data_IF_367435577398
#
_entry.id   IF_367435577398
#
_cell.length_a   1.000
_cell.length_b   1.000
_cell.length_c   1.000
_cell.angle_alpha   90.00
_cell.angle_beta   90.00
_cell.angle_gamma   90.00
#
_symmetry.space_group_name_H-M   'P 1'
#
loop_
_entity.id
_entity.type
_entity.pdbx_description
1 polymer ?
#
# COMPACT_ATOMS: atom_id res chain seq x y z
N UNK A 1 -5.16 15.37 -50.53
CA UNK A 1 -5.07 16.13 -49.17
C UNK A 1 -4.65 16.00 -48.67
N UNK A 2 -4.02 16.34 -47.34
CA UNK A 2 -2.77 15.93 -46.49
C UNK A 2 -3.76 16.22 -44.90
N UNK A 3 -3.27 15.26 -44.17
CA UNK A 3 -3.93 15.25 -42.34
C UNK A 3 -4.04 16.51 -42.58
N UNK A 4 -3.33 17.08 -42.18
CA UNK A 4 -3.55 18.99 -42.01
C UNK A 4 -4.56 19.65 -42.81
N UNK A 5 -3.93 19.56 -44.15
CA UNK A 5 -5.13 20.04 -44.83
C UNK A 5 -7.17 19.85 -44.64
N UNK A 6 -7.01 18.44 -43.79
CA UNK A 6 -7.53 17.63 -43.68
C UNK A 6 -8.46 18.15 -42.10
N UNK A 7 -7.85 18.62 -41.32
CA UNK A 7 -8.18 19.22 -39.90
C UNK A 7 -8.40 20.52 -40.39
N UNK A 8 -7.84 21.19 -41.17
CA UNK A 8 -8.63 22.33 -41.10
C UNK A 8 -9.10 22.71 -41.73
N UNK A 9 -9.58 21.59 -43.30
CA UNK A 9 -11.11 21.65 -43.32
C UNK A 9 -12.10 21.60 -42.51
N UNK A 10 -12.14 20.65 -41.39
CA UNK A 10 -12.99 20.01 -40.84
C UNK A 10 -13.07 20.77 -39.50
N UNK A 11 -12.32 21.54 -39.24
CA UNK A 11 -12.10 22.51 -37.72
C UNK A 11 -12.84 24.23 -38.65
N UNK A 12 -12.99 24.62 -39.79
CA UNK A 12 -13.49 25.20 -40.34
C UNK A 12 -14.84 24.89 -40.63
N UNK A 13 -15.63 23.96 -41.12
CA UNK A 13 -16.76 23.47 -41.31
C UNK A 13 -18.01 22.70 -40.88
N UNK A 14 -17.26 21.88 -40.40
CA UNK A 14 -17.75 21.22 -39.18
C UNK A 14 -18.02 22.41 -37.59
N UNK A 15 -19.74 22.42 -37.32
CA UNK A 15 -19.67 23.05 -36.10
C UNK A 15 -19.91 22.15 -35.30
N UNK A 16 -19.95 22.70 -33.78
CA UNK A 16 -20.09 22.07 -32.47
C UNK A 16 -19.42 20.85 -32.43
N UNK A 17 -18.13 20.37 -32.97
CA UNK A 17 -17.26 19.38 -32.78
C UNK A 17 -15.81 20.39 -32.49
N UNK A 18 -14.79 19.54 -31.38
CA UNK A 18 -13.73 20.20 -31.37
C UNK A 18 -12.90 18.76 -32.34
N UNK A 19 -11.94 19.45 -32.87
CA UNK A 19 -11.09 19.21 -33.62
C UNK A 19 -9.64 18.95 -32.81
N UNK A 20 -8.62 18.02 -32.71
CA UNK A 20 -7.31 18.13 -32.17
C UNK A 20 -6.40 17.61 -33.92
N UNK A 21 -5.54 17.96 -33.97
CA UNK A 21 -4.57 17.72 -34.83
C UNK A 21 -2.80 17.75 -33.68
N UNK A 22 -2.64 16.67 -33.89
CA UNK A 22 -1.37 15.80 -33.14
C UNK A 22 0.15 15.64 -34.68
N UNK A 23 1.41 16.80 -34.47
CA UNK A 23 2.05 16.41 -35.37
C UNK A 23 2.72 15.33 -35.03
N UNK A 24 3.61 14.50 -36.03
CA UNK A 24 4.39 13.16 -35.49
C UNK A 24 5.14 13.70 -34.81
N UNK A 25 6.16 14.35 -34.88
CA UNK A 25 6.87 15.17 -34.26
C UNK A 25 6.69 15.51 -32.45
N UNK A 26 5.09 15.89 -32.25
CA UNK A 26 4.55 15.83 -31.06
C UNK A 26 3.92 14.50 -30.48
N UNK A 27 3.58 13.81 -31.34
CA UNK A 27 3.40 12.26 -30.77
C UNK A 27 4.87 11.41 -30.29
N UNK A 28 5.81 11.84 -31.24
CA UNK A 28 7.07 10.78 -30.74
C UNK A 28 7.74 11.47 -29.62
N UNK A 29 7.46 13.26 -29.07
CA UNK A 29 7.94 13.76 -28.08
C UNK A 29 7.33 13.25 -26.42
N UNK A 30 5.90 12.66 -26.80
CA UNK A 30 4.97 12.83 -25.86
C UNK A 30 4.97 10.82 -25.66
N UNK A 31 5.29 10.58 -26.78
CA UNK A 31 5.29 8.30 -26.51
C UNK A 31 7.17 8.60 -25.86
N UNK A 32 8.26 9.09 -25.88
CA UNK A 32 9.02 9.22 -24.69
C UNK A 32 8.96 9.88 -23.63
N UNK A 33 8.54 10.81 -23.26
CA UNK A 33 7.39 11.21 -22.15
C UNK A 33 6.61 10.24 -21.14
N UNK A 34 6.07 9.94 -22.15
CA UNK A 34 5.02 8.52 -21.06
C UNK A 34 5.65 6.79 -20.95
N UNK A 35 7.04 7.01 -21.97
CA UNK A 35 7.63 5.74 -21.75
C UNK A 35 8.75 5.62 -20.85
N UNK A 36 9.40 7.10 -20.23
CA UNK A 36 9.93 7.78 -19.06
C UNK A 36 9.59 7.23 -18.11
N UNK A 37 8.32 8.01 -18.08
CA UNK A 37 7.60 8.06 -16.91
C UNK A 37 6.58 6.80 -16.60
N UNK A 38 5.88 5.84 -17.08
CA UNK A 38 5.61 4.44 -16.92
C UNK A 38 7.07 3.88 -16.23
N UNK A 39 8.08 3.96 -17.32
CA UNK A 39 9.30 2.79 -16.33
C UNK A 39 9.57 3.35 -14.91
N UNK A 40 9.27 4.53 -14.55
CA UNK A 40 9.56 5.02 -13.36
C UNK A 40 8.19 4.70 -12.29
N UNK A 41 6.90 4.55 -12.99
CA UNK A 41 5.46 4.44 -12.13
C UNK A 41 5.67 3.11 -11.10
N UNK A 42 4.87 3.73 -9.67
CA UNK A 42 4.69 2.33 -9.06
C UNK A 42 3.47 2.14 -9.52
N UNK A 43 3.31 0.69 -9.36
CA UNK A 43 1.92 0.52 -9.60
C UNK A 43 1.85 -0.14 -8.25
N UNK A 44 0.13 0.18 -8.25
CA UNK A 44 -1.15 -0.04 -6.92
C UNK A 44 -1.33 -1.01 -6.75
N UNK A 45 -1.34 -2.21 -6.24
CA UNK A 45 -2.40 -3.77 -6.80
C UNK A 45 -3.14 -3.53 -5.49
N UNK A 46 -4.44 -4.38 -5.89
CA UNK A 46 -5.63 -4.14 -5.86
C UNK A 46 -6.37 -3.13 -5.75
N UNK A 47 -5.85 -2.31 -7.08
CA UNK A 47 -6.63 -1.16 -7.78
C UNK A 47 -7.87 -1.40 -8.63
N UNK A 48 -7.96 -2.92 -9.16
CA UNK A 48 -8.43 -2.71 -10.21
C UNK A 48 -10.21 -2.39 -10.63
N UNK A 49 -10.76 -2.67 -9.32
CA UNK A 49 -11.95 -2.73 -8.70
C UNK A 49 -12.78 -1.11 -8.77
N UNK A 50 -11.66 -0.48 -8.99
CA UNK A 50 -11.71 1.37 -8.24
C UNK A 50 -11.71 1.97 -9.45
N UNK A 51 -12.79 2.70 -10.02
CA UNK A 51 -13.43 4.06 -10.95
C UNK A 51 -12.31 5.23 -11.02
N UNK A 52 -12.04 5.25 -9.85
CA UNK A 52 -10.96 6.80 -9.37
C UNK A 52 -10.59 6.67 -8.66
N UNK A 53 -9.31 7.51 -9.06
CA UNK A 53 -7.84 7.55 -8.40
C UNK A 53 -7.45 9.30 -8.20
N UNK A 54 -7.58 9.31 -6.95
CA UNK A 54 -7.22 11.00 -6.64
C UNK A 54 -5.85 11.57 -5.61
N UNK A 55 -4.82 11.90 -6.29
CA UNK A 55 -4.01 11.78 -5.05
C UNK A 55 -4.33 12.43 -4.00
N UNK A 56 -3.98 12.31 -3.18
CA UNK A 56 -4.23 13.28 -1.71
C UNK A 56 -2.47 13.99 -1.10
N UNK A 57 -2.09 12.96 -1.26
CA UNK A 57 -0.79 13.01 -0.65
C UNK A 57 0.38 12.01 -0.88
N UNK A 58 1.86 12.15 -0.89
CA UNK A 58 2.87 11.38 -1.25
C UNK A 58 3.14 9.82 -0.63
N UNK A 59 1.90 8.94 -1.56
CA UNK A 59 2.10 7.43 -1.07
C UNK A 59 0.87 7.42 -0.81
N UNK A 60 -0.51 8.53 -0.87
CA UNK A 60 -1.71 8.41 -0.37
C UNK A 60 -2.61 8.60 -1.70
N UNK A 61 -3.53 7.75 -2.40
CA UNK A 61 -4.31 7.91 -3.54
C UNK A 61 -5.68 7.89 -2.64
N UNK A 62 -6.60 8.43 -3.16
CA UNK A 62 -8.14 8.51 -2.56
C UNK A 62 -8.78 7.81 -3.86
N UNK A 63 -9.45 6.42 -3.12
CA UNK A 63 -9.98 5.53 -4.60
C UNK A 63 -11.58 5.66 -4.15
N UNK A 64 -12.20 5.00 -5.57
CA UNK A 64 -13.84 5.24 -5.13
C UNK A 64 -14.40 3.88 -6.45
N UNK A 65 -15.03 3.12 -5.80
CA UNK A 65 -15.71 2.27 -6.64
C UNK A 65 -16.50 3.02 -8.15
N UNK A 66 -17.24 4.19 -7.69
CA UNK A 66 -17.93 4.60 -9.29
C UNK A 66 -17.49 6.19 -9.31
N UNK A 67 -17.46 7.13 -10.14
CA UNK A 67 -16.81 7.99 -10.43
C UNK A 67 -17.13 9.11 -9.72
N UNK A 68 -19.02 9.10 -9.42
CA UNK A 68 -19.83 9.96 -8.89
C UNK A 68 -19.84 9.68 -7.09
N UNK A 69 -19.07 8.54 -6.75
CA UNK A 69 -19.63 7.99 -5.22
C UNK A 69 -19.20 9.35 -4.57
N UNK A 70 -20.38 9.49 -3.45
CA UNK A 70 -19.83 9.99 -2.20
C UNK A 70 -18.84 9.36 -1.60
N UNK A 71 -19.18 8.25 -1.15
CA UNK A 71 -18.24 7.40 -0.65
C UNK A 71 -16.91 7.01 -1.33
N UNK A 72 -15.62 6.92 -0.45
CA UNK A 72 -14.20 7.17 -1.01
C UNK A 72 -13.54 5.90 0.03
N UNK A 73 -12.55 5.28 -0.29
CA UNK A 73 -11.34 4.81 0.67
C UNK A 73 -10.14 5.10 0.20
N UNK A 74 -9.39 5.23 1.33
CA UNK A 74 -7.78 5.44 0.58
C UNK A 74 -7.20 4.52 0.39
N UNK A 75 -6.56 4.62 -0.30
CA UNK A 75 -5.44 3.32 -0.94
C UNK A 75 -4.26 4.04 -0.64
N UNK A 76 -3.06 3.40 -0.11
CA UNK A 76 -2.34 3.68 0.26
C UNK A 76 -1.10 3.04 -1.43
N UNK A 77 -0.18 3.99 -2.02
CA UNK A 77 0.20 3.59 -3.22
C UNK A 77 1.67 3.02 -2.20
N UNK A 78 2.11 1.79 -3.10
CA UNK A 78 3.20 0.89 -2.22
C UNK A 78 4.41 1.74 -2.48
N UNK A 79 5.18 1.76 -0.98
CA UNK A 79 6.11 2.80 -0.59
C UNK A 79 7.75 2.01 -1.61
N UNK A 80 8.26 2.45 -2.01
CA UNK A 80 9.90 1.65 -2.58
C UNK A 80 9.94 0.80 -2.09
N UNK A 81 10.74 -0.18 -3.00
CA UNK A 81 11.38 -1.13 -2.53
C UNK A 81 12.28 -1.31 -1.51
N UNK A 82 12.23 -1.89 -0.07
CA UNK A 82 13.18 -1.62 0.82
C UNK A 82 12.17 -1.20 2.08
N UNK A 83 11.34 -0.90 2.20
CA UNK A 83 10.48 -0.42 3.17
C UNK A 83 9.38 -1.29 3.91
N UNK A 84 9.35 -2.43 3.26
CA UNK A 84 8.69 -3.97 3.79
C UNK A 84 9.69 -4.81 4.02
N UNK A 85 9.47 -5.98 4.92
CA UNK A 85 9.82 -7.28 4.91
C UNK A 85 9.50 -8.15 3.91
N UNK A 86 10.40 -8.55 2.98
CA UNK A 86 10.08 -10.18 1.64
C UNK A 86 8.95 -10.58 2.94
N UNK A 87 8.02 -11.42 1.95
CA UNK A 87 6.93 -11.89 2.15
C UNK A 87 7.97 -13.40 3.24
N UNK A 88 8.94 -13.78 2.45
CA UNK A 88 9.88 -15.24 2.68
C UNK A 88 10.35 -14.54 4.29
N UNK A 89 10.67 -13.44 4.79
CA UNK A 89 11.24 -13.18 6.12
C UNK A 89 10.05 -13.20 6.85
N UNK A 90 8.69 -12.87 6.51
CA UNK A 90 7.53 -12.57 7.55
C UNK A 90 7.24 -14.01 8.39
N UNK A 91 8.00 -14.26 9.24
CA UNK A 91 7.80 -15.46 10.12
C UNK A 91 8.25 -15.45 11.63
N UNK A 92 7.60 -16.17 12.27
CA UNK A 92 7.49 -15.52 13.64
C UNK A 92 6.59 -14.64 14.53
N UNK A 93 7.57 -14.22 14.90
CA UNK A 93 6.98 -12.82 16.04
C UNK A 93 7.07 -11.72 15.35
N UNK A 94 6.23 -10.74 15.16
CA UNK A 94 6.23 -9.70 14.54
C UNK A 94 5.29 -8.94 14.98
N UNK A 95 5.63 -7.71 14.97
CA UNK A 95 5.49 -6.34 15.75
C UNK A 95 4.47 -5.82 13.94
N UNK A 96 3.30 -5.50 14.65
CA UNK A 96 2.11 -5.48 13.28
C UNK A 96 0.63 -4.28 13.64
N UNK A 97 0.54 -3.09 13.21
CA UNK A 97 0.11 -2.21 12.51
C UNK A 97 -1.56 -3.05 12.85
N UNK A 98 -2.31 -2.47 13.96
CA UNK A 98 -3.72 -2.62 13.68
C UNK A 98 -4.55 -1.49 14.56
N UNK A 99 -5.41 -0.99 14.53
CA UNK A 99 -6.29 0.03 14.66
C UNK A 99 -5.35 1.34 15.44
N UNK A 100 -4.61 2.09 14.45
CA UNK A 100 -3.16 3.01 14.87
C UNK A 100 -2.59 2.56 16.01
N UNK A 101 -2.75 1.68 16.28
CA UNK A 101 -1.22 1.41 17.56
C UNK A 101 -0.84 -0.11 16.45
N UNK A 102 0.09 -0.52 17.04
CA UNK A 102 1.46 -1.66 16.84
C UNK A 102 0.87 -2.90 17.88
N UNK A 103 0.90 -3.90 17.93
CA UNK A 103 0.57 -5.49 18.26
C UNK A 103 1.75 -6.15 18.17
N UNK A 104 2.09 -6.95 19.20
CA UNK A 104 2.92 -8.32 19.04
C UNK A 104 1.89 -9.60 18.51
N UNK A 105 2.47 -9.83 17.46
CA UNK A 105 1.63 -11.05 16.58
C UNK A 105 2.66 -12.07 16.28
N UNK A 106 2.06 -13.53 16.00
CA UNK A 106 2.83 -14.81 16.08
C UNK A 106 2.01 -14.99 14.55
N UNK A 107 3.11 -15.48 13.41
CA UNK A 107 3.12 -15.55 12.02
C UNK A 107 2.24 -16.99 12.16
N UNK A 108 1.26 -17.39 11.82
CA UNK A 108 0.43 -18.78 11.56
C UNK A 108 0.46 -19.31 9.85
N UNK A 109 -0.04 -18.64 9.33
CA UNK A 109 0.12 -18.83 7.65
C UNK A 109 0.81 -17.18 6.85
N UNK A 110 1.22 -17.77 5.45
CA UNK A 110 1.22 -16.37 4.81
C UNK A 110 0.84 -16.83 3.43
N UNK A 111 -0.14 -16.17 2.96
CA UNK A 111 -0.70 -16.09 1.33
C UNK A 111 -0.28 -15.22 0.43
N UNK A 112 1.08 -15.77 -0.69
CA UNK A 112 1.44 -15.21 -1.32
C UNK A 112 0.28 -14.66 -2.30
N UNK A 113 -0.50 -15.50 -2.70
CA UNK A 113 -1.40 -15.35 -4.11
C UNK A 113 -1.61 -13.47 -3.54
N UNK A 114 -2.27 -13.49 -2.58
CA UNK A 114 -2.84 -11.98 -1.93
C UNK A 114 -1.78 -10.99 -1.03
N UNK A 115 -0.81 -11.74 -1.05
CA UNK A 115 0.33 -10.74 -0.19
C UNK A 115 -0.37 -10.58 1.28
N UNK A 116 -0.92 -11.19 2.17
CA UNK A 116 -1.89 -11.56 3.29
C UNK A 116 -1.17 -12.40 4.11
N UNK A 117 -0.87 -12.00 5.59
CA UNK A 117 -0.29 -12.84 6.33
C UNK A 117 -1.53 -13.50 7.55
N UNK A 118 -1.83 -14.50 8.32
CA UNK A 118 -2.73 -14.64 9.12
C UNK A 118 -1.81 -14.13 10.35
N UNK A 119 -2.37 -14.05 11.02
CA UNK A 119 -1.32 -13.40 12.67
C UNK A 119 -2.40 -13.94 13.65
N UNK A 120 -1.70 -14.50 14.51
CA UNK A 120 -2.39 -14.63 16.04
C UNK A 120 -1.64 -13.36 16.59
N UNK A 121 -2.50 -12.40 17.46
CA UNK A 121 -2.27 -11.62 18.34
C UNK A 121 -1.93 -11.72 19.84
N UNK A 122 -1.03 -10.95 20.56
CA UNK A 122 -0.74 -10.70 21.73
C UNK A 122 -1.09 -9.41 22.08
N UNK A 123 -1.53 -9.91 23.28
CA UNK A 123 -2.15 -8.70 24.55
C UNK A 123 -0.87 -8.44 25.05
N UNK A 124 -0.97 -6.98 25.27
CA UNK A 124 0.25 -6.20 26.40
C UNK A 124 -0.38 -6.49 27.69
N UNK A 125 0.24 -6.39 28.84
CA UNK A 125 -0.32 -6.20 30.06
C UNK A 125 0.19 -5.06 30.81
N UNK A 126 -0.93 -3.98 30.37
CA UNK A 126 -0.73 -2.71 29.82
C UNK A 126 0.73 -1.98 29.76
N UNK A 127 1.13 -1.23 30.46
CA UNK A 127 2.47 -0.46 29.57
C UNK A 127 3.74 -1.63 29.78
N UNK A 128 3.55 -2.51 30.32
CA UNK A 128 4.60 -3.79 30.19
C UNK A 128 5.10 -3.91 28.89
N UNK A 129 6.52 -4.30 28.33
CA UNK A 129 7.18 -5.09 27.66
C UNK A 129 6.90 -6.83 27.32
N UNK A 130 6.00 -7.00 28.09
CA UNK A 130 5.71 -8.41 28.40
C UNK A 130 4.03 -8.15 28.03
N UNK A 131 3.48 -9.85 26.51
CA UNK A 131 2.68 -9.84 26.14
C UNK A 131 2.28 -11.32 25.88
N UNK A 132 1.27 -11.91 26.04
CA UNK A 132 0.45 -13.19 26.31
C UNK A 132 -1.10 -13.34 25.74
N UNK A 133 -0.90 -14.55 25.23
CA UNK A 133 -1.84 -14.73 24.30
C UNK A 133 -3.41 -14.82 25.20
N UNK A 134 -4.32 -14.09 24.65
CA UNK A 134 -5.58 -13.30 25.21
C UNK A 134 -6.42 -15.18 25.34
N UNK A 135 -7.41 -15.03 26.07
CA UNK A 135 -8.36 -16.24 26.22
C UNK A 135 -9.17 -16.94 25.34
N UNK A 136 -9.18 -15.57 24.82
CA UNK A 136 -10.21 -16.19 22.68
C UNK A 136 -9.06 -15.69 22.55
N UNK A 137 -8.79 -16.69 21.08
CA UNK A 137 -7.46 -16.34 19.96
C UNK A 137 -8.29 -15.19 19.07
N UNK A 138 -7.28 -14.78 19.20
CA UNK A 138 -7.13 -13.51 18.16
C UNK A 138 -6.64 -13.37 16.84
N UNK A 139 -7.30 -14.35 16.18
CA UNK A 139 -6.37 -14.43 14.78
C UNK A 139 -7.22 -13.70 13.41
N UNK A 140 -6.19 -12.70 12.84
CA UNK A 140 -6.66 -12.09 11.77
C UNK A 140 -5.83 -12.33 10.63
N UNK A 141 -6.38 -12.06 9.59
CA UNK A 141 -5.66 -11.84 8.42
C UNK A 141 -5.69 -10.51 7.78
N UNK A 142 -3.70 -9.85 7.88
CA UNK A 142 -3.67 -8.53 7.82
C UNK A 142 -2.43 -8.54 6.58
N UNK A 143 -2.76 -7.56 6.11
CA UNK A 143 -1.81 -6.90 4.66
C UNK A 143 -0.59 -7.35 5.46
N UNK A 144 0.63 -7.94 4.14
CA UNK A 144 2.15 -7.81 4.81
C UNK A 144 2.59 -6.21 5.07
N UNK A 145 1.67 -5.23 4.38
CA UNK A 145 2.63 -3.82 4.55
C UNK A 145 1.91 -3.01 5.90
N UNK A 146 0.83 -4.16 6.46
CA UNK A 146 0.98 -3.85 8.41
C UNK A 146 2.15 -4.28 9.26
N UNK A 147 2.87 -5.32 8.67
CA UNK A 147 4.27 -5.89 9.24
C UNK A 147 5.54 -5.01 9.31
N UNK A 148 5.76 -4.10 10.97
CA UNK A 148 6.63 -3.28 11.10
C UNK A 148 8.31 -3.50 10.94
N UNK A 149 8.55 -4.77 11.51
CA UNK A 149 9.53 -5.14 11.83
C UNK A 149 9.70 -7.04 12.26
N UNK A 150 10.83 -7.32 12.28
CA UNK A 150 11.09 -8.71 13.25
C UNK A 150 11.57 -8.42 14.42
N UNK A 151 10.62 -9.70 15.47
CA UNK A 151 11.25 -9.69 16.95
C UNK A 151 11.12 -10.44 17.17
N UNK A 152 12.24 -11.04 17.89
CA UNK A 152 12.69 -12.72 18.96
C UNK A 152 11.68 -12.24 20.47
N UNK A 153 11.26 -11.85 20.68
CA UNK A 153 10.69 -12.37 22.27
C UNK A 153 10.85 -13.76 22.99
N UNK A 154 11.46 -13.00 23.72
CA UNK A 154 12.02 -13.79 25.14
C UNK A 154 10.97 -14.35 25.83
N UNK A 155 10.70 -15.68 26.06
CA UNK A 155 9.78 -16.25 27.08
C UNK A 155 10.58 -17.38 28.06
N UNK A 156 10.26 -16.77 29.33
CA UNK A 156 11.04 -17.51 30.28
C UNK A 156 10.46 -18.81 30.57
N UNK A 157 8.96 -18.83 30.59
CA UNK A 157 7.97 -19.87 31.10
C UNK A 157 6.90 -19.96 29.54
N UNK A 158 7.69 -19.97 28.39
CA UNK A 158 6.42 -20.29 27.36
C UNK A 158 4.89 -19.77 27.45
N UNK A 159 4.83 -18.74 27.89
CA UNK A 159 3.41 -17.76 28.43
C UNK A 159 3.39 -16.75 28.19
N UNK A 160 4.34 -15.68 28.36
CA UNK A 160 5.01 -14.41 28.40
C UNK A 160 5.99 -14.28 28.15
N UNK A 161 5.58 -13.29 26.85
CA UNK A 161 6.58 -12.92 25.32
C UNK A 161 6.98 -11.30 25.99
N UNK A 162 8.34 -11.28 26.06
CA UNK A 162 9.10 -10.28 26.21
C UNK A 162 9.56 -9.70 24.61
N UNK A 163 9.82 -8.52 24.56
CA UNK A 163 10.81 -8.04 23.95
C UNK A 163 11.35 -6.86 24.43
N UNK A 164 12.40 -7.24 23.76
CA UNK A 164 13.53 -5.57 24.57
C UNK A 164 12.76 -4.47 23.87
N UNK A 165 13.57 -3.38 24.64
CA UNK A 165 12.84 -2.10 25.03
C UNK A 165 13.66 -1.30 23.33
N UNK A 166 14.95 -1.96 22.57
CA UNK A 166 15.39 -1.51 21.61
C UNK A 166 14.17 -2.17 20.18
N UNK A 167 13.70 -2.97 20.29
CA UNK A 167 12.56 -3.75 19.60
C UNK A 167 11.19 -3.04 19.11
N UNK A 168 10.99 -2.59 20.61
CA UNK A 168 10.19 -1.95 21.12
C UNK A 168 9.87 -0.51 20.29
N UNK A 169 11.17 0.29 20.18
CA UNK A 169 11.72 1.25 20.09
C UNK A 169 11.49 2.04 18.86
N UNK A 170 12.23 0.75 17.88
CA UNK A 170 11.90 0.09 16.31
C UNK A 170 10.88 0.00 15.89
N UNK A 171 9.66 -0.22 16.70
CA UNK A 171 8.77 -0.30 15.86
C UNK A 171 7.81 0.69 16.23
N UNK A 172 7.87 1.52 17.20
CA UNK A 172 7.26 2.62 17.72
C UNK A 172 7.76 3.85 16.43
N UNK A 173 8.98 3.96 15.96
CA UNK A 173 10.13 4.33 15.23
C UNK A 173 9.28 4.08 13.78
N UNK A 174 9.18 3.03 13.67
CA UNK A 174 8.52 2.47 12.06
C UNK A 174 7.03 2.80 11.73
N UNK A 175 6.51 2.80 12.82
CA UNK A 175 5.18 3.20 13.38
C UNK A 175 4.83 4.80 13.11
N UNK A 176 5.78 5.18 13.42
CA UNK A 176 5.53 7.08 12.90
C UNK A 176 6.02 7.56 11.97
N UNK A 177 6.75 6.69 11.62
CA UNK A 177 7.34 6.95 9.72
C UNK A 177 6.37 6.48 8.88
N UNK A 178 5.18 5.88 9.52
CA UNK A 178 4.32 5.33 8.36
C UNK A 178 2.41 6.14 8.55
N UNK A 179 2.47 6.52 9.42
CA UNK A 179 1.61 7.36 9.70
C UNK A 179 1.57 9.01 9.26
#
# INVERSE_FOLDING_TARGET
MTPRQLFDWAKSNIRNISFAYVAQEEYAAEERLLECRFSEAVTVPGTQQFHSFVPVKKGVVQVKYFSNSIEYSLGTCVIPAGMFLPLEEIQGFVPCMYDSTWWLGCVLNVNTSSNEIQISFLHPHGPSTSFVYPSYSDILWVSRHSVLTKVDPSAATGRTYKITEAERNLANQTLSNRN
#
